data_IF_257931609524
#
_entry.id   IF_257931609524
#
_cell.length_a   1.000
_cell.length_b   1.000
_cell.length_c   1.000
_cell.angle_alpha   90.00
_cell.angle_beta   90.00
_cell.angle_gamma   90.00
#
_symmetry.space_group_name_H-M   'P 1'
#
loop_
_entity.id
_entity.type
_entity.pdbx_description
1 polymer ?
#
# COMPACT_ATOMS: atom_id res chain seq x y z
N UNK A 1 37.27 8.84 -8.39
CA UNK A 1 35.98 8.36 -7.88
C UNK A 1 35.25 7.29 -9.05
N UNK A 2 35.08 6.31 -9.24
CA UNK A 2 34.31 5.77 -10.46
C UNK A 2 32.83 6.02 -10.02
N UNK A 3 31.79 6.26 -10.63
CA UNK A 3 30.41 6.39 -10.65
C UNK A 3 30.29 5.04 -10.73
N UNK A 4 29.50 4.91 -9.25
CA UNK A 4 29.17 3.71 -9.29
C UNK A 4 28.26 3.22 -10.76
N UNK A 5 28.65 2.23 -11.27
CA UNK A 5 28.01 1.95 -12.78
C UNK A 5 25.82 1.83 -12.68
N UNK A 6 25.74 2.54 -13.41
CA UNK A 6 23.91 2.33 -13.93
C UNK A 6 23.43 1.31 -13.89
N UNK A 7 23.88 0.53 -14.39
CA UNK A 7 23.89 -0.92 -14.41
C UNK A 7 23.39 -1.56 -13.08
N UNK A 8 24.86 -0.92 -11.93
CA UNK A 8 24.66 -2.26 -10.89
C UNK A 8 23.47 -0.97 -10.04
N UNK A 9 23.04 -0.03 -10.30
CA UNK A 9 21.76 0.78 -9.47
C UNK A 9 20.80 -0.07 -9.69
N UNK A 10 21.00 0.19 -11.06
CA UNK A 10 19.24 -0.69 -11.92
C UNK A 10 18.62 -2.34 -11.01
N UNK A 11 19.96 -3.08 -10.86
CA UNK A 11 20.07 -4.21 -11.29
C UNK A 11 19.79 -4.57 -9.09
N UNK A 12 19.69 -3.37 -8.70
CA UNK A 12 20.19 -2.97 -7.05
C UNK A 12 18.07 -2.71 -6.82
N UNK A 13 17.85 -2.07 -7.32
CA UNK A 13 16.50 -2.01 -7.69
C UNK A 13 15.66 -2.66 -8.07
N UNK A 14 15.84 -3.94 -9.37
CA UNK A 14 15.07 -4.35 -8.97
C UNK A 14 15.19 -6.12 -8.07
N UNK A 15 16.15 -6.11 -7.17
CA UNK A 15 16.08 -6.70 -6.43
C UNK A 15 15.34 -6.61 -5.51
N UNK A 16 15.48 -5.29 -4.85
CA UNK A 16 14.74 -4.36 -4.09
C UNK A 16 13.07 -4.74 -4.12
N UNK A 17 12.77 -4.86 -5.52
CA UNK A 17 10.71 -4.76 -6.16
C UNK A 17 10.82 -6.21 -5.74
N UNK A 18 11.91 -7.38 -6.08
CA UNK A 18 11.00 -8.54 -5.71
C UNK A 18 11.37 -8.84 -4.53
N UNK A 19 12.26 -8.12 -4.26
CA UNK A 19 11.94 -8.36 -2.47
C UNK A 19 10.73 -8.05 -2.38
N UNK A 20 10.49 -7.11 -2.29
CA UNK A 20 9.41 -5.78 -1.76
C UNK A 20 8.05 -7.07 -2.68
N UNK A 21 7.67 -7.90 -3.41
CA UNK A 21 6.88 -8.60 -3.65
C UNK A 21 6.47 -9.45 -2.70
N UNK A 22 7.72 -10.31 -2.29
CA UNK A 22 7.50 -11.44 -1.21
C UNK A 22 7.21 -11.43 -0.12
N UNK A 23 7.66 -9.47 0.27
CA UNK A 23 7.20 -8.96 1.89
C UNK A 23 6.09 -8.69 1.94
N UNK A 24 5.65 -8.54 0.98
CA UNK A 24 3.52 -7.99 0.78
C UNK A 24 2.93 -9.69 0.81
N UNK A 25 3.53 -10.66 0.22
CA UNK A 25 2.59 -11.96 -0.25
C UNK A 25 2.69 -12.37 1.51
N UNK A 26 4.23 -12.20 2.31
CA UNK A 26 4.09 -12.64 3.83
C UNK A 26 3.70 -11.72 4.72
N UNK A 27 3.11 -10.36 4.81
CA UNK A 27 2.20 -9.87 5.30
C UNK A 27 0.84 -9.84 4.81
N UNK A 28 0.62 -10.14 3.96
CA UNK A 28 -0.65 -10.62 4.04
C UNK A 28 -0.87 -12.00 4.26
N UNK A 29 -0.44 -12.91 4.26
CA UNK A 29 -0.48 -14.22 5.27
C UNK A 29 -0.21 -14.25 6.65
N UNK A 30 0.65 -13.21 7.28
CA UNK A 30 0.72 -12.87 8.77
C UNK A 30 -0.67 -12.16 8.87
N UNK A 31 -1.91 -11.20 8.43
CA UNK A 31 -2.97 -10.33 8.44
C UNK A 31 -3.77 -11.49 8.46
N UNK A 32 -3.82 -12.67 7.71
CA UNK A 32 -4.83 -13.71 7.70
C UNK A 32 -4.76 -14.65 9.19
N UNK A 33 -3.38 -15.10 9.17
CA UNK A 33 -3.19 -15.95 10.50
C UNK A 33 -3.88 -14.62 12.14
N UNK A 34 -3.23 -13.56 11.80
CA UNK A 34 -3.78 -12.55 12.71
C UNK A 34 -5.50 -12.59 12.79
N UNK A 35 -5.85 -12.50 11.84
CA UNK A 35 -7.56 -12.37 11.78
C UNK A 35 -8.17 -13.72 12.50
N UNK A 36 -7.38 -14.71 11.93
CA UNK A 36 -7.87 -16.09 12.46
C UNK A 36 -7.43 -16.97 14.01
N UNK A 37 -6.39 -15.81 14.85
CA UNK A 37 -6.26 -15.83 15.80
C UNK A 37 -7.00 -14.78 16.58
N UNK A 38 -7.78 -13.85 16.26
CA UNK A 38 -7.98 -12.39 16.72
C UNK A 38 -7.28 -11.90 17.64
N UNK A 39 -6.06 -11.68 16.96
CA UNK A 39 -4.45 -11.60 17.77
C UNK A 39 -4.86 -9.91 16.58
N UNK A 40 -5.15 -9.04 17.33
CA UNK A 40 -5.06 -7.05 16.87
C UNK A 40 -3.76 -6.90 16.90
N UNK A 41 -2.61 -7.36 17.78
CA UNK A 41 -1.54 -6.64 17.40
C UNK A 41 -1.08 -6.84 15.95
N UNK A 42 -1.12 -8.43 15.75
CA UNK A 42 -0.23 -9.16 14.47
C UNK A 42 -1.07 -8.51 13.46
N UNK A 43 -2.70 -8.31 13.58
CA UNK A 43 -3.45 -7.07 12.49
C UNK A 43 -2.97 -5.85 12.30
N UNK A 44 -2.61 -5.54 13.29
CA UNK A 44 -1.99 -4.19 13.23
C UNK A 44 -0.61 -3.68 12.32
N UNK A 45 0.26 -4.86 12.87
CA UNK A 45 1.26 -4.92 12.41
C UNK A 45 1.51 -5.10 11.10
N UNK A 46 0.97 -6.45 10.61
CA UNK A 46 0.78 -6.54 8.79
C UNK A 46 0.09 -5.98 8.29
N UNK A 47 -1.08 -4.91 8.59
CA UNK A 47 -1.94 -3.95 7.91
C UNK A 47 -0.54 -2.51 7.68
N UNK A 48 -0.28 -2.24 8.88
CA UNK A 48 1.03 -1.01 8.83
C UNK A 48 2.35 -1.94 8.00
N UNK A 49 2.70 -2.53 8.09
CA UNK A 49 3.71 -3.02 7.43
C UNK A 49 3.04 -3.35 5.53
N UNK A 50 2.33 -3.49 5.54
CA UNK A 50 1.59 -3.84 3.82
C UNK A 50 1.47 -2.35 3.33
N UNK A 51 0.68 -1.17 4.08
CA UNK A 51 0.90 0.40 3.87
C UNK A 51 2.68 0.67 3.60
N UNK A 52 3.86 0.52 4.33
CA UNK A 52 5.37 1.26 4.21
C UNK A 52 5.40 0.47 2.99
N UNK A 53 5.20 -1.36 2.77
CA UNK A 53 5.44 -1.87 1.47
C UNK A 53 5.09 -1.21 0.46
N UNK A 54 3.85 -0.52 0.19
CA UNK A 54 2.75 -0.25 -0.91
C UNK A 54 3.68 1.11 -1.73
N UNK A 55 3.83 2.25 -0.30
CA UNK A 55 4.80 3.55 -0.49
C UNK A 55 5.92 3.72 -0.86
N UNK A 56 6.92 2.16 -0.40
CA UNK A 56 8.19 1.71 -0.92
C UNK A 56 8.20 1.56 -2.05
N UNK A 57 7.49 0.64 -2.54
CA UNK A 57 7.31 -0.07 -3.98
C UNK A 57 6.81 1.10 -4.89
N UNK A 58 6.04 2.00 -4.88
CA UNK A 58 5.76 3.55 -5.54
C UNK A 58 7.09 4.26 -5.90
N UNK A 59 7.76 4.32 -4.27
CA UNK A 59 8.42 5.50 -4.78
C UNK A 59 10.02 4.78 -5.90
N UNK A 60 10.02 3.15 -5.69
CA UNK A 60 10.78 2.25 -6.84
C UNK A 60 10.80 2.24 -8.00
N UNK A 61 9.53 2.53 -8.25
CA UNK A 61 8.94 2.56 -9.84
C UNK A 61 8.90 3.89 -10.04
N UNK A 62 9.22 4.68 -9.25
CA UNK A 62 8.94 6.26 -9.79
C UNK A 62 8.47 7.42 -9.67
N UNK A 63 7.12 6.48 -8.53
CA UNK A 63 5.88 7.77 -8.09
C UNK A 63 6.50 8.40 -6.97
N UNK A 64 5.97 9.27 -6.52
CA UNK A 64 5.94 10.07 -5.36
C UNK A 64 5.04 9.74 -4.23
N UNK A 65 5.42 9.73 -2.94
CA UNK A 65 4.32 9.32 -1.90
C UNK A 65 2.90 9.65 -2.09
N UNK A 66 2.88 11.50 -2.99
CA UNK A 66 1.75 12.53 -3.14
C UNK A 66 1.22 11.78 -4.23
N UNK A 67 2.17 11.51 -5.33
CA UNK A 67 1.17 10.44 -6.54
C UNK A 67 0.41 9.21 -6.11
N UNK A 68 0.72 8.95 -5.19
CA UNK A 68 0.09 7.40 -4.63
C UNK A 68 -1.07 7.94 -3.67
N UNK A 69 -0.86 9.00 -3.18
CA UNK A 69 -2.23 9.41 -1.71
C UNK A 69 -2.93 10.06 -3.48
N UNK A 70 -2.70 11.01 -4.26
CA UNK A 70 -3.80 11.40 -5.09
C UNK A 70 -4.22 10.33 -5.86
N UNK A 71 -4.15 9.63 -6.48
CA UNK A 71 -4.22 8.05 -6.97
C UNK A 71 -5.39 7.64 -5.84
N UNK A 72 -4.93 7.08 -4.75
CA UNK A 72 -5.86 6.91 -3.80
C UNK A 72 -6.79 7.80 -3.58
N UNK A 73 -7.52 8.70 -3.20
CA UNK A 73 -8.37 9.97 -3.06
C UNK A 73 -9.09 9.61 -4.46
N UNK A 74 -8.70 10.01 -5.36
CA UNK A 74 -9.25 9.71 -6.80
C UNK A 74 -9.82 8.83 -6.82
N UNK A 75 -9.55 7.32 -6.46
CA UNK A 75 -9.95 6.20 -6.42
C UNK A 75 -11.29 6.07 -5.41
N UNK A 76 -11.23 6.70 -4.52
CA UNK A 76 -12.64 6.57 -3.41
C UNK A 76 -13.52 7.46 -4.26
N UNK A 77 -13.04 8.05 -4.49
CA UNK A 77 -14.43 9.38 -5.10
C UNK A 77 -15.08 8.87 -6.25
N UNK A 78 -14.35 8.19 -7.29
CA UNK A 78 -14.83 7.51 -8.20
C UNK A 78 -15.62 6.25 -7.59
N UNK A 79 -15.16 5.32 -7.24
CA UNK A 79 -15.86 4.24 -6.40
C UNK A 79 -17.41 4.47 -5.24
N UNK A 80 -16.84 5.40 -4.90
CA UNK A 80 -18.46 6.39 -4.16
C UNK A 80 -19.49 6.49 -5.46
N UNK A 81 -18.59 7.75 -6.24
CA UNK A 81 -19.73 8.04 -7.68
C UNK A 81 -20.38 6.82 -8.48
N UNK A 82 -19.68 5.68 -8.21
CA UNK A 82 -20.20 4.67 -9.22
C UNK A 82 -21.24 3.17 -8.38
N UNK A 83 -21.18 4.00 -7.23
CA UNK A 83 -22.23 2.69 -6.19
C UNK A 83 -21.37 1.65 -5.99
N UNK A 84 -20.49 1.45 -5.41
CA UNK A 84 -19.54 0.42 -5.11
C UNK A 84 -20.28 -0.62 -4.03
N UNK A 85 -20.22 -1.69 -4.11
CA UNK A 85 -20.73 -2.20 -2.73
C UNK A 85 -20.81 -1.76 -1.22
N UNK A 86 -19.04 -1.67 -1.07
CA UNK A 86 -18.72 -1.05 0.34
C UNK A 86 -19.76 0.00 0.91
N UNK A 87 -19.54 0.98 -0.33
CA UNK A 87 -19.81 2.18 0.45
C UNK A 87 -22.01 2.25 -0.10
N UNK A 88 -22.80 1.44 -0.92
CA UNK A 88 -23.76 0.99 -0.70
C UNK A 88 -24.47 0.54 0.29
N UNK A 89 -23.86 -0.56 1.30
CA UNK A 89 -23.53 -0.83 2.63
C UNK A 89 -23.22 -0.89 3.46
N UNK A 90 -22.19 0.04 3.35
CA UNK A 90 -21.22 0.36 4.82
C UNK A 90 -20.78 1.97 4.80
N UNK A 91 -20.76 2.33 3.90
CA UNK A 91 -20.48 3.83 3.75
C UNK A 91 -18.76 4.07 3.61
N UNK A 92 -18.38 2.67 3.79
CA UNK A 92 -16.65 2.82 4.45
C UNK A 92 -15.66 3.88 3.13
N UNK A 93 -16.18 3.60 2.15
CA UNK A 93 -15.64 4.40 1.06
C UNK A 93 -15.33 6.39 1.84
N UNK A 94 -16.61 6.64 1.53
CA UNK A 94 -17.15 8.10 2.29
C UNK A 94 -16.26 8.20 3.32
N UNK A 95 -16.52 7.65 4.23
CA UNK A 95 -15.53 7.81 5.38
C UNK A 95 -14.44 7.98 5.84
N UNK A 96 -13.46 6.97 5.08
CA UNK A 96 -11.91 6.88 4.34
C UNK A 96 -11.83 7.92 3.72
N UNK A 97 -12.46 8.59 3.06
CA UNK A 97 -12.21 9.93 2.05
C UNK A 97 -12.35 11.01 3.68
N UNK A 98 -13.39 11.09 3.81
CA UNK A 98 -13.07 12.32 4.94
C UNK A 98 -12.13 11.62 6.42
N UNK A 99 -11.70 11.28 6.41
CA UNK A 99 -10.53 10.48 7.09
C UNK A 99 -9.49 11.21 6.33
N UNK A 100 -9.02 11.18 5.42
CA UNK A 100 -8.00 11.55 4.74
C UNK A 100 -7.62 12.75 4.38
N UNK A 101 -9.05 13.77 3.96
CA UNK A 101 -9.29 15.18 3.87
C UNK A 101 -9.50 15.98 5.08
N UNK A 102 -9.35 15.55 6.53
CA UNK A 102 -8.85 16.19 7.40
C UNK A 102 -7.61 15.78 7.93
N UNK A 103 -6.99 15.23 7.63
CA UNK A 103 -5.41 15.20 7.61
C UNK A 103 -4.43 16.14 7.23
#
# INVERSE_FOLDING_TARGET
>A
MSRPDRGLHFAKNIKVMDWLKTEILDQVANLFKGIHHANQQAIIDSLSSLVISIYVMARRIGLSYGDLDRAVTEKLKEHTRDGHQLEEWYGDLSSLDDYINKR
#
